data_IF_551270422629
#
_entry.id   IF_551270422629
#
_cell.length_a   1.000
_cell.length_b   1.000
_cell.length_c   1.000
_cell.angle_alpha   90.00
_cell.angle_beta   90.00
_cell.angle_gamma   90.00
#
_symmetry.space_group_name_H-M   'P 1'
#
loop_
_entity.id
_entity.type
_entity.pdbx_description
1 polymer ?
#
# COMPACT_ATOMS: atom_id res chain seq x y z
N UNK A 1 35.47 -9.32 30.82
CA UNK A 1 36.42 -8.59 29.17
C UNK A 1 34.96 -8.86 28.52
N UNK A 2 34.08 -7.70 28.59
CA UNK A 2 32.69 -7.85 28.03
C UNK A 2 33.12 -7.95 26.04
N UNK A 3 32.47 -9.13 25.25
CA UNK A 3 32.84 -8.86 24.12
C UNK A 3 32.49 -7.56 23.46
N UNK A 4 33.68 -6.65 22.48
CA UNK A 4 32.97 -5.68 21.63
C UNK A 4 31.63 -6.04 20.64
N UNK A 5 30.93 -4.48 20.61
CA UNK A 5 29.42 -4.72 20.27
C UNK A 5 29.45 -4.84 19.11
N UNK A 6 28.68 -5.87 18.58
CA UNK A 6 28.19 -5.91 16.90
C UNK A 6 28.64 -4.83 16.56
N UNK A 7 28.43 -4.25 14.98
CA UNK A 7 28.26 -3.37 14.30
C UNK A 7 26.82 -3.48 14.06
N UNK A 8 26.15 -2.00 13.99
CA UNK A 8 24.73 -1.86 13.69
C UNK A 8 24.99 -2.03 12.55
N UNK A 9 23.60 -3.52 11.88
CA UNK A 9 23.12 -3.63 10.85
C UNK A 9 22.75 -2.53 9.98
N UNK A 10 23.43 -2.35 8.71
CA UNK A 10 22.91 -1.82 7.95
C UNK A 10 21.81 -1.48 7.44
N UNK A 11 20.70 -0.45 7.54
CA UNK A 11 19.33 -0.37 6.82
C UNK A 11 19.00 -1.60 5.68
N UNK A 12 18.00 -2.33 5.66
CA UNK A 12 17.83 -3.09 4.57
C UNK A 12 16.80 -2.25 3.71
N UNK A 13 16.93 -2.12 1.91
CA UNK A 13 16.54 -1.01 1.78
C UNK A 13 14.77 -2.34 1.92
N UNK A 14 13.82 -1.01 1.75
CA UNK A 14 12.30 -0.90 2.44
C UNK A 14 11.75 -2.71 1.00
N UNK A 15 11.02 -3.22 2.06
CA UNK A 15 10.82 -4.75 1.39
C UNK A 15 10.10 -4.78 0.03
N UNK A 16 9.43 -3.54 0.12
CA UNK A 16 8.83 -3.37 -1.21
C UNK A 16 9.50 -3.40 -2.71
N UNK A 17 10.98 -2.80 -2.19
CA UNK A 17 11.58 -2.69 -3.15
C UNK A 17 11.97 -3.81 -3.51
N UNK A 18 12.41 -4.67 -2.70
CA UNK A 18 12.88 -6.05 -3.22
C UNK A 18 11.65 -7.00 -4.21
N UNK A 19 10.47 -6.66 -3.22
CA UNK A 19 9.31 -6.72 -4.34
C UNK A 19 9.00 -6.79 -5.85
N UNK A 20 9.41 -5.41 -5.84
CA UNK A 20 9.32 -4.62 -6.95
C UNK A 20 10.40 -5.41 -8.16
N UNK A 21 11.51 -5.93 -7.73
CA UNK A 21 12.57 -6.65 -8.56
C UNK A 21 12.14 -7.85 -8.87
N UNK A 22 11.78 -8.70 -7.71
CA UNK A 22 11.11 -10.47 -7.93
C UNK A 22 9.99 -10.21 -9.25
N UNK A 23 8.91 -9.22 -8.90
CA UNK A 23 7.95 -8.97 -9.98
C UNK A 23 8.17 -9.03 -11.25
N UNK A 24 9.10 -7.85 -11.93
CA UNK A 24 10.23 -7.80 -12.97
C UNK A 24 10.79 -9.38 -13.33
N UNK A 25 11.68 -9.40 -12.82
CA UNK A 25 12.65 -10.73 -12.92
C UNK A 25 11.29 -11.97 -13.13
N UNK A 26 10.49 -11.97 -12.99
CA UNK A 26 9.49 -13.13 -12.98
C UNK A 26 8.20 -13.10 -14.25
N UNK A 27 8.34 -12.06 -14.55
CA UNK A 27 7.66 -11.43 -15.37
C UNK A 27 6.03 -11.66 -14.79
N UNK A 28 5.88 -12.12 -13.50
CA UNK A 28 4.31 -11.78 -12.66
C UNK A 28 3.61 -10.39 -12.68
N UNK A 29 2.46 -10.23 -11.72
CA UNK A 29 2.08 -8.73 -11.99
C UNK A 29 1.72 -8.45 -10.29
N UNK A 30 2.12 -6.77 -9.80
CA UNK A 30 1.90 -6.47 -8.96
C UNK A 30 -0.09 -6.45 -8.05
N UNK A 31 -0.61 -6.60 -7.10
CA UNK A 31 -2.08 -6.52 -6.67
C UNK A 31 -1.37 -5.28 -5.80
N UNK A 32 -1.28 -4.17 -6.33
CA UNK A 32 -0.59 -2.97 -4.83
C UNK A 32 -1.92 -2.62 -4.04
N UNK A 33 -1.72 -3.07 -2.65
CA UNK A 33 -2.23 -2.87 -1.63
C UNK A 33 -1.67 -1.32 -1.07
N UNK A 34 -2.83 0.07 -1.11
CA UNK A 34 -2.69 1.18 -0.26
C UNK A 34 -1.96 0.76 0.98
N UNK A 35 -2.83 0.18 1.88
CA UNK A 35 -2.92 0.03 2.93
C UNK A 35 -1.68 -0.65 4.03
N UNK A 36 -0.79 -1.67 3.01
CA UNK A 36 0.27 -1.85 3.66
C UNK A 36 1.61 -2.05 3.35
N UNK A 37 1.70 -0.38 4.08
CA UNK A 37 2.99 0.33 4.45
C UNK A 37 2.94 1.25 5.65
N UNK A 38 3.68 1.19 5.71
CA UNK A 38 4.41 1.71 7.16
C UNK A 38 3.82 3.00 7.23
N UNK A 39 3.86 4.04 6.49
CA UNK A 39 3.54 5.27 6.23
C UNK A 39 3.06 5.99 5.27
N UNK A 40 2.94 7.72 4.98
CA UNK A 40 2.50 8.10 3.44
C UNK A 40 3.68 7.96 3.03
N UNK A 41 4.83 7.93 2.86
CA UNK A 41 6.03 8.59 2.36
C UNK A 41 6.72 7.39 1.82
N UNK A 42 6.33 5.93 2.28
CA UNK A 42 6.49 4.58 1.70
C UNK A 42 5.87 3.83 1.41
N UNK A 43 4.48 4.27 1.31
CA UNK A 43 3.46 4.30 0.41
C UNK A 43 3.45 5.17 -0.71
N UNK A 44 4.04 6.13 -1.10
CA UNK A 44 3.87 6.42 -2.40
C UNK A 44 5.29 6.21 -2.81
N UNK A 45 6.34 5.90 -2.68
CA UNK A 45 7.36 4.89 -2.92
C UNK A 45 6.88 4.27 -3.51
N UNK A 46 6.41 3.09 -2.72
CA UNK A 46 6.19 1.56 -3.15
C UNK A 46 5.04 1.55 -4.17
N UNK A 47 4.20 2.66 -3.93
CA UNK A 47 2.79 2.92 -5.05
C UNK A 47 3.75 2.97 -6.73
N UNK A 48 4.70 4.13 -6.48
CA UNK A 48 5.09 4.46 -7.92
C UNK A 48 6.07 3.43 -8.57
N UNK A 49 6.44 2.51 -7.51
CA UNK A 49 7.34 0.89 -7.92
C UNK A 49 6.23 0.16 -8.39
N UNK A 50 5.23 -0.23 -7.73
CA UNK A 50 4.40 -1.37 -8.24
C UNK A 50 3.07 -0.95 -9.13
N UNK A 51 2.79 -0.32 -9.38
CA UNK A 51 1.29 0.46 -9.85
C UNK A 51 1.46 0.35 -11.40
N UNK A 52 2.85 0.38 -12.23
CA UNK A 52 3.37 0.41 -13.54
C UNK A 52 3.31 -1.56 -13.35
N UNK A 53 3.22 -2.14 -13.06
CA UNK A 53 3.63 -3.78 -12.97
C UNK A 53 2.07 -4.32 -12.64
N UNK A 54 1.14 -3.85 -12.67
CA UNK A 54 -0.72 -4.12 -11.74
C UNK A 54 -1.33 -4.56 -13.42
N UNK A 55 -1.47 -5.87 -13.10
CA UNK A 55 -2.61 -6.13 -13.86
C UNK A 55 -4.04 -5.59 -14.32
N UNK A 56 -4.22 -4.55 -13.24
CA UNK A 56 -5.16 -3.53 -13.11
C UNK A 56 -6.03 -3.90 -12.20
N UNK A 57 -5.71 -4.31 -10.74
CA UNK A 57 -6.79 -4.51 -9.79
C UNK A 57 -5.45 -3.55 -8.42
N UNK A 58 -6.16 -3.46 -7.59
CA UNK A 58 -5.52 -2.81 -6.39
C UNK A 58 -6.62 -2.67 -4.83
N UNK A 59 -5.84 -3.09 -3.79
CA UNK A 59 -6.61 -3.20 -2.70
C UNK A 59 -6.61 -1.65 -1.84
N UNK A 60 -7.79 -1.25 -1.52
CA UNK A 60 -8.17 0.24 -1.16
C UNK A 60 -8.40 -0.43 0.55
N UNK A 61 -7.73 0.25 1.44
CA UNK A 61 -7.84 0.29 2.69
C UNK A 61 -8.13 1.82 3.36
N UNK A 62 -8.74 1.16 4.88
CA UNK A 62 -8.42 2.88 5.42
C UNK A 62 -7.71 2.78 6.56
N UNK A 63 -6.60 3.27 6.74
CA UNK A 63 -5.76 3.65 8.38
C UNK A 63 -5.00 4.47 8.26
N UNK A 64 -5.95 5.75 8.89
CA UNK A 64 -5.57 7.21 8.85
C UNK A 64 -4.91 7.06 9.62
N UNK A 65 -4.05 6.08 10.47
CA UNK A 65 -2.58 6.12 11.56
C UNK A 65 -2.14 6.31 11.08
N UNK A 66 -1.58 5.59 9.99
CA UNK A 66 -0.55 5.59 9.24
C UNK A 66 -0.13 6.58 7.65
N UNK A 67 -1.49 6.81 7.13
CA UNK A 67 -1.41 7.46 5.96
C UNK A 67 -2.94 7.96 5.53
N UNK A 68 -3.00 8.95 4.92
CA UNK A 68 -4.05 9.88 4.12
C UNK A 68 -4.57 8.61 2.91
N UNK A 69 -5.62 8.51 2.73
CA UNK A 69 -6.43 7.36 1.99
C UNK A 69 -6.51 8.21 0.34
N UNK A 70 -7.06 9.69 0.56
CA UNK A 70 -7.56 10.46 -0.20
C UNK A 70 -6.17 10.80 -1.04
N UNK A 71 -4.64 11.36 -0.64
CA UNK A 71 -3.88 11.36 -0.82
C UNK A 71 -3.40 10.09 -1.67
N UNK A 72 -3.51 9.19 -1.35
CA UNK A 72 -2.50 8.02 -1.85
C UNK A 72 -3.56 7.48 -3.02
N UNK A 73 -5.21 8.15 -3.16
CA UNK A 73 -5.71 7.95 -4.39
C UNK A 73 -5.60 9.26 -5.56
N UNK A 74 -5.05 10.13 -5.16
CA UNK A 74 -4.54 11.26 -5.88
C UNK A 74 -3.63 11.06 -6.80
N UNK A 75 -2.27 10.40 -6.07
CA UNK A 75 -1.31 9.72 -6.88
C UNK A 75 -1.68 8.32 -7.56
N UNK A 76 -2.79 7.71 -7.66
CA UNK A 76 -2.95 6.68 -8.52
C UNK A 76 -4.14 7.41 -10.01
N UNK A 77 -4.44 8.04 -9.77
CA UNK A 77 -4.49 9.53 -10.64
C UNK A 77 -3.33 10.24 -11.38
N UNK A 78 -2.46 10.64 -10.89
CA UNK A 78 -1.03 11.18 -11.38
C UNK A 78 -0.68 9.78 -12.08
N UNK A 79 -0.69 8.85 -11.34
CA UNK A 79 -0.19 7.39 -12.15
C UNK A 79 -0.69 7.06 -13.03
N UNK A 80 -2.04 7.88 -13.96
CA UNK A 80 -3.04 7.18 -14.90
C UNK A 80 -4.10 5.67 -14.67
N UNK A 81 -3.46 5.51 -13.41
CA UNK A 81 -4.07 3.67 -13.48
C UNK A 81 -5.64 4.26 -13.92
N UNK A 82 -6.38 2.83 -13.96
CA UNK A 82 -7.46 2.95 -15.09
C UNK A 82 -8.16 1.48 -14.21
N UNK A 83 -7.79 0.42 -13.85
CA UNK A 83 -7.83 -0.51 -13.23
C UNK A 83 -9.26 -0.89 -12.21
N UNK A 84 -9.26 -1.53 -11.67
CA UNK A 84 -10.59 -1.74 -10.34
C UNK A 84 -9.69 -1.72 -8.57
N UNK A 85 -10.59 -0.83 -8.26
CA UNK A 85 -10.45 -0.46 -6.29
C UNK A 85 -10.79 -0.98 -5.89
N UNK A 86 -10.47 -2.04 -5.43
CA UNK A 86 -10.99 -3.48 -4.00
C UNK A 86 -11.40 -2.87 -2.86
N UNK A 87 -12.16 -2.82 -2.85
CA UNK A 87 -12.25 -2.52 -1.04
C UNK A 87 -11.56 -3.61 -0.02
N UNK A 88 -10.66 -3.57 0.66
CA UNK A 88 -9.96 -4.58 1.67
C UNK A 88 -10.28 -3.83 3.07
N UNK A 89 -11.36 -4.33 3.69
CA UNK A 89 -11.89 -3.57 4.84
C UNK A 89 -11.34 -4.53 6.28
N UNK A 90 -10.15 -4.19 6.76
CA UNK A 90 -9.90 -4.87 8.04
C UNK A 90 -11.27 -4.68 9.53
N UNK A 91 -11.34 -5.61 9.71
CA UNK A 91 -12.88 -5.38 10.84
C UNK A 91 -12.35 -6.03 11.92
N UNK A 92 -12.25 -5.25 12.85
CA UNK A 92 -11.81 -5.13 14.43
C UNK A 92 -13.45 -6.06 14.62
N UNK A 93 -12.81 -7.03 15.56
CA UNK A 93 -13.94 -7.59 16.51
C UNK A 93 -15.36 -6.94 17.26
N UNK A 94 -16.56 -7.11 16.62
CA UNK A 94 -17.46 -6.50 17.56
C UNK A 94 -17.60 -4.98 16.36
N UNK A 95 -16.66 -4.59 15.75
CA UNK A 95 -17.30 -3.69 14.43
C UNK A 95 -18.42 -4.23 13.48
N UNK A 96 -19.24 -3.46 12.79
CA UNK A 96 -20.48 -3.53 11.89
C UNK A 96 -19.32 -3.55 10.69
N UNK A 97 -18.99 -4.91 9.97
CA UNK A 97 -18.48 -4.82 8.73
C UNK A 97 -18.79 -3.95 7.90
N UNK A 98 -20.26 -3.85 7.59
CA UNK A 98 -20.79 -2.38 6.49
C UNK A 98 -20.43 -1.51 6.93
N UNK A 99 -20.49 -0.83 8.28
CA UNK A 99 -19.58 0.31 8.44
C UNK A 99 -18.46 0.49 8.07
N UNK A 100 -17.59 -0.61 8.30
CA UNK A 100 -16.34 -0.51 7.65
C UNK A 100 -16.09 -0.60 6.36
N UNK A 101 -16.64 -1.01 5.41
CA UNK A 101 -17.08 -0.73 3.85
C UNK A 101 -17.10 0.34 3.87
N UNK A 102 -18.17 0.93 4.08
CA UNK A 102 -19.00 2.34 4.23
C UNK A 102 -17.86 3.12 4.08
N UNK A 103 -17.37 3.18 5.18
CA UNK A 103 -16.27 4.53 5.22
C UNK A 103 -15.01 4.49 4.15
N UNK A 104 -14.54 3.18 3.81
CA UNK A 104 -14.05 3.29 2.59
C UNK A 104 -14.39 3.64 1.22
N UNK A 105 -15.72 2.98 0.92
CA UNK A 105 -16.67 3.71 -0.41
C UNK A 105 -16.50 5.17 -0.65
N UNK A 106 -16.85 5.41 0.78
CA UNK A 106 -16.99 7.00 0.55
C UNK A 106 -15.98 7.62 0.34
N UNK A 107 -14.66 7.34 0.85
CA UNK A 107 -13.64 8.19 0.57
C UNK A 107 -13.22 7.96 -1.39
N UNK A 108 -13.30 6.83 -1.29
CA UNK A 108 -13.42 6.47 -2.84
C UNK A 108 -14.23 7.41 -3.74
N UNK A 109 -15.73 7.36 -3.19
CA UNK A 109 -16.11 8.10 -4.06
C UNK A 109 -16.25 9.46 -4.16
N UNK A 110 -15.49 9.87 -3.21
CA UNK A 110 -15.23 11.58 -3.28
C UNK A 110 -13.72 11.86 -3.89
N UNK A 111 -12.98 11.00 -4.17
CA UNK A 111 -11.73 10.75 -4.74
C UNK A 111 -11.18 10.54 -5.93
N UNK A 112 -12.24 9.31 -6.89
CA UNK A 112 -11.86 9.00 -8.33
C UNK A 112 -13.06 9.32 -9.33
#
# INVERSE_FOLDING_TARGET
MPLPGAPAASPSPAAWVLLVDIIKGSGTYANCDLGNFPDQETQHAGMRGMFPLTDGNCHVKLNPARYDLAAALALTKELAYRGVYSIEANVASGTDPHESVQRIYDVLLASI
#
